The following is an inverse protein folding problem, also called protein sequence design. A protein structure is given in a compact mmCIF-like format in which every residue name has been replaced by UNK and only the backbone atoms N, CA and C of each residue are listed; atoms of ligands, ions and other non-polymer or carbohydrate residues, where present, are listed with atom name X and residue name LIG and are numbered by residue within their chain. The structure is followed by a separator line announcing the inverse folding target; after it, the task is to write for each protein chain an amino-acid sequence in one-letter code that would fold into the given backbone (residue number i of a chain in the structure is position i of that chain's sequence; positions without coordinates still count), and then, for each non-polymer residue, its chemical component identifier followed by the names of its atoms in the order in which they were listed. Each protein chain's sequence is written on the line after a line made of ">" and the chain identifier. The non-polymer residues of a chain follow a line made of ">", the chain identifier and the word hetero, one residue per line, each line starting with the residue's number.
data_IF_536455913958
#
_entry.id   IF_536455913958
#
_cell.length_a   1.000
_cell.length_b   1.000
_cell.length_c   1.000
_cell.angle_alpha   90.00
_cell.angle_beta   90.00
_cell.angle_gamma   90.00
#
_symmetry.space_group_name_H-M   'P 1'
#
loop_
_entity.id
_entity.type
_entity.pdbx_description
1 polymer ?
#
# COMPACT_ATOMS: atom_id res chain seq x y z
N UNK A 1 6.81 15.84 11.53
CA UNK A 1 7.63 15.94 9.78
C UNK A 1 7.59 16.91 8.70
N UNK A 2 6.65 18.01 8.99
CA UNK A 2 6.48 19.05 8.19
C UNK A 2 7.79 20.21 8.61
N UNK A 3 8.38 20.33 10.10
CA UNK A 3 8.85 21.07 10.58
C UNK A 3 10.50 20.56 10.45
N UNK A 4 10.41 19.26 9.73
CA UNK A 4 11.93 18.30 9.35
C UNK A 4 11.83 19.06 8.04
N UNK A 5 10.87 18.30 7.09
CA UNK A 5 10.64 19.71 5.64
C UNK A 5 10.90 20.46 5.29
N UNK A 6 10.60 21.39 6.18
CA UNK A 6 10.69 23.07 6.34
C UNK A 6 12.52 23.45 6.86
N UNK A 7 13.43 22.51 7.50
CA UNK A 7 14.25 23.05 8.22
C UNK A 7 15.24 22.47 7.07
N UNK A 8 15.05 21.09 6.45
CA UNK A 8 16.24 20.15 6.01
C UNK A 8 16.26 20.77 4.52
N UNK A 9 15.22 21.80 4.38
CA UNK A 9 14.78 21.70 2.80
C UNK A 9 15.00 20.24 1.69
N UNK A 10 14.50 19.05 2.67
CA UNK A 10 15.10 17.93 1.54
C UNK A 10 13.37 16.96 2.39
N UNK A 11 12.91 16.11 1.28
CA UNK A 11 12.49 15.21 0.90
C UNK A 11 13.24 13.75 1.44
N UNK A 12 13.78 13.18 2.76
CA UNK A 12 14.55 12.65 3.12
C UNK A 12 14.56 10.52 2.83
N UNK A 13 13.31 10.11 2.34
CA UNK A 13 13.34 9.22 2.05
C UNK A 13 12.06 9.17 0.71
N UNK A 14 11.86 8.52 -0.50
CA UNK A 14 10.85 8.35 -1.40
C UNK A 14 9.36 7.56 -0.88
N UNK A 15 8.98 7.85 -0.87
CA UNK A 15 7.66 7.34 -0.92
C UNK A 15 6.89 6.55 -1.74
N UNK A 16 6.07 5.43 -1.59
CA UNK A 16 5.32 4.24 -2.30
C UNK A 16 3.95 4.32 -2.28
N UNK A 17 4.32 4.21 -3.68
CA UNK A 17 2.68 4.14 -4.46
C UNK A 17 2.02 2.83 -5.77
N UNK A 18 1.47 2.67 -5.29
CA UNK A 18 0.72 1.53 -6.32
C UNK A 18 -0.55 2.16 -7.39
N UNK A 19 -0.24 1.99 -8.46
CA UNK A 19 -1.10 2.33 -9.61
C UNK A 19 -1.90 1.29 -10.59
N UNK A 20 -3.30 1.12 -10.78
CA UNK A 20 -3.67 0.49 -11.53
C UNK A 20 -2.67 0.11 -12.70
N UNK A 21 -2.18 -1.08 -13.13
CA UNK A 21 -1.11 -1.91 -14.29
C UNK A 21 -1.85 -0.76 -16.02
N UNK A 22 -0.71 -0.37 -16.52
CA UNK A 22 -1.53 -0.06 -17.75
C UNK A 22 0.14 -0.36 -18.48
N UNK A 23 -0.61 -1.19 -19.13
CA UNK A 23 -0.16 -1.95 -21.22
C UNK A 23 0.83 -1.01 -21.39
N UNK A 24 0.87 0.23 -21.66
CA UNK A 24 2.14 0.77 -22.44
C UNK A 24 3.21 1.01 -21.67
N UNK A 25 2.99 1.72 -20.19
CA UNK A 25 3.86 1.82 -19.23
C UNK A 25 4.61 0.37 -19.12
N UNK A 26 4.12 -1.15 -19.31
CA UNK A 26 4.98 -2.06 -18.91
C UNK A 26 5.83 -2.57 -20.13
N UNK A 27 5.11 -1.99 -21.60
CA UNK A 27 6.21 -2.03 -22.96
C UNK A 27 6.74 -1.53 -22.74
N UNK A 28 7.00 0.04 -22.06
CA UNK A 28 8.28 0.94 -22.28
C UNK A 28 9.30 0.49 -21.33
N UNK A 29 8.85 -0.22 -20.43
CA UNK A 29 9.88 -0.80 -19.29
C UNK A 29 10.72 -1.95 -20.02
N UNK A 30 9.69 -3.01 -20.05
CA UNK A 30 9.70 -4.07 -21.08
C UNK A 30 11.25 -3.87 -22.12
N UNK A 31 10.60 -2.40 -22.87
CA UNK A 31 11.46 -2.61 -23.97
C UNK A 31 13.08 -1.96 -23.50
N UNK A 32 13.20 -1.01 -22.49
CA UNK A 32 14.19 -0.68 -22.21
C UNK A 32 14.98 -1.30 -21.11
N UNK A 33 14.61 -2.60 -20.66
CA UNK A 33 14.97 -3.27 -19.70
C UNK A 33 15.99 -4.83 -20.76
N UNK A 34 15.13 -4.60 -21.69
CA UNK A 34 15.37 -5.77 -22.87
C UNK A 34 16.84 -5.28 -24.07
N UNK A 35 16.50 -3.77 -24.24
CA UNK A 35 17.91 -3.56 -25.05
C UNK A 35 18.82 -2.28 -24.35
N UNK A 36 18.59 -1.40 -23.56
CA UNK A 36 19.70 -0.72 -22.64
C UNK A 36 20.40 -1.57 -21.32
N UNK A 37 21.73 -0.93 -21.67
CA UNK A 37 22.26 -1.45 -20.33
C UNK A 37 21.87 -1.28 -18.79
N UNK A 38 21.72 -1.20 -18.13
CA UNK A 38 21.84 -0.79 -16.72
C UNK A 38 22.74 0.05 -15.83
N UNK A 39 22.48 0.72 -15.53
CA UNK A 39 23.11 1.81 -14.65
C UNK A 39 24.36 0.74 -13.71
N UNK A 40 23.59 0.35 -12.90
CA UNK A 40 23.58 -0.20 -11.96
C UNK A 40 23.22 -1.50 -11.98
N UNK A 41 23.98 -3.01 -11.38
CA UNK A 41 23.52 -4.18 -11.38
C UNK A 41 24.33 -4.91 -10.63
N UNK A 42 23.77 -5.56 -9.21
CA UNK A 42 24.89 -6.28 -8.61
C UNK A 42 23.45 -6.66 -7.83
N UNK A 43 23.98 -7.86 -6.78
CA UNK A 43 23.28 -8.68 -5.69
C UNK A 43 23.76 -8.60 -4.29
N UNK A 44 22.79 -7.73 -3.53
CA UNK A 44 23.22 -7.18 -2.22
C UNK A 44 23.63 -8.37 -1.25
N UNK A 45 24.86 -8.01 -0.60
CA UNK A 45 24.98 -9.56 0.28
C UNK A 45 24.75 -9.59 1.40
N UNK A 46 23.94 -8.70 2.21
CA UNK A 46 23.04 -8.59 3.16
C UNK A 46 21.60 -9.54 3.50
N UNK A 47 21.07 -9.61 2.21
CA UNK A 47 19.95 -10.37 1.74
C UNK A 47 20.27 -11.25 0.46
N UNK A 48 20.91 -11.34 -0.12
CA UNK A 48 21.01 -12.04 -1.47
C UNK A 48 19.97 -11.25 -2.93
N UNK A 49 19.33 -10.17 -2.72
CA UNK A 49 18.76 -9.91 -3.38
C UNK A 49 19.46 -9.29 -4.71
N UNK A 50 19.13 -9.22 -5.69
CA UNK A 50 19.29 -8.59 -7.39
C UNK A 50 18.92 -7.10 -7.29
N UNK A 51 20.04 -6.24 -7.71
CA UNK A 51 19.13 -4.70 -7.64
C UNK A 51 19.85 -4.44 -9.09
N UNK A 52 18.44 -3.59 -10.15
CA UNK A 52 19.37 -3.42 -11.37
C UNK A 52 18.40 -2.27 -11.40
N UNK A 53 19.18 -1.06 -12.47
CA UNK A 53 18.91 0.26 -12.46
C UNK A 53 18.72 0.72 -13.67
N UNK A 54 17.92 1.12 -14.25
CA UNK A 54 17.94 2.06 -15.45
C UNK A 54 17.79 3.57 -15.57
N UNK A 55 18.35 4.34 -16.46
CA UNK A 55 17.70 5.54 -16.35
C UNK A 55 16.69 5.90 -17.87
N UNK A 56 15.98 6.52 -17.43
CA UNK A 56 14.94 6.81 -18.93
C UNK A 56 15.21 8.21 -19.23
N UNK A 57 16.21 8.72 -20.29
CA UNK A 57 16.92 10.05 -20.46
C UNK A 57 16.12 10.33 -21.52
N UNK A 58 15.56 9.78 -22.75
CA UNK A 58 14.48 9.87 -23.62
C UNK A 58 13.33 11.00 -23.28
N UNK A 59 13.37 12.03 -23.94
CA UNK A 59 12.18 13.48 -23.54
C UNK A 59 11.14 12.81 -23.64
N UNK A 60 10.90 12.45 -25.22
CA UNK A 60 10.06 12.30 -25.68
C UNK A 60 9.41 11.02 -24.78
N UNK A 61 9.97 9.39 -24.18
CA UNK A 61 9.53 8.46 -23.29
C UNK A 61 8.82 8.96 -22.24
N UNK A 62 9.77 9.78 -21.28
CA UNK A 62 9.35 10.72 -19.92
C UNK A 62 8.44 11.43 -20.67
N UNK A 63 7.98 12.35 -21.47
CA UNK A 63 6.68 13.08 -22.10
C UNK A 63 5.68 12.14 -22.10
N UNK A 64 5.57 11.25 -22.61
CA UNK A 64 4.68 9.81 -22.60
C UNK A 64 4.16 9.55 -21.45
N UNK A 65 5.14 8.68 -20.67
CA UNK A 65 5.12 8.66 -18.89
C UNK A 65 4.22 9.58 -18.29
N UNK A 66 4.49 10.77 -18.29
CA UNK A 66 3.89 11.70 -17.79
C UNK A 66 2.51 11.91 -18.28
N UNK A 67 2.78 12.16 -19.52
CA UNK A 67 0.71 12.42 -19.83
C UNK A 67 -0.04 10.65 -19.53
N UNK A 68 0.22 9.69 -19.71
CA UNK A 68 -0.02 8.78 -19.45
C UNK A 68 -0.19 8.55 -17.83
N UNK A 69 0.49 9.21 -16.76
CA UNK A 69 0.16 9.57 -15.42
C UNK A 69 -0.98 10.58 -15.08
N UNK A 70 -0.99 11.68 -16.14
CA UNK A 70 -1.70 12.43 -15.96
C UNK A 70 -3.58 12.02 -16.46
N UNK A 71 -3.56 11.67 -17.58
CA UNK A 71 -4.90 11.66 -18.51
C UNK A 71 -4.67 9.52 -18.20
N UNK A 72 -4.47 9.42 -18.03
CA UNK A 72 -5.03 7.75 -18.41
C UNK A 72 -4.89 6.85 -16.90
N UNK A 73 -4.21 7.32 -15.96
CA UNK A 73 -3.98 6.82 -14.35
C UNK A 73 -5.16 7.28 -13.94
N UNK A 74 -5.87 6.60 -13.09
CA UNK A 74 -7.16 7.38 -12.25
C UNK A 74 -6.27 7.96 -10.86
N UNK A 75 -6.20 7.25 -10.52
CA UNK A 75 -5.45 7.58 -9.38
C UNK A 75 -3.70 6.43 -8.59
N UNK A 76 -2.97 7.40 -8.09
CA UNK A 76 -2.01 6.73 -6.96
C UNK A 76 -2.81 6.27 -6.11
N UNK A 77 -2.65 4.81 -5.23
CA UNK A 77 -2.36 4.64 -4.05
C UNK A 77 -1.22 4.42 -3.11
N UNK A 78 -1.22 5.13 -2.37
CA UNK A 78 -0.30 4.97 -0.81
C UNK A 78 -0.05 3.54 -0.75
N UNK A 79 1.05 3.12 -0.80
CA UNK A 79 1.16 1.68 -0.22
C UNK A 79 1.92 2.25 1.21
N UNK A 80 2.97 3.02 1.26
CA UNK A 80 3.68 3.48 2.27
C UNK A 80 4.06 4.48 1.93
N UNK A 81 4.43 5.19 3.19
CA UNK A 81 4.90 6.73 3.80
C UNK A 81 3.63 7.84 3.51
N UNK A 82 2.31 7.62 4.37
CA UNK A 82 1.32 8.34 4.44
C UNK A 82 1.85 9.57 4.71
N UNK A 83 2.33 9.84 5.87
CA UNK A 83 2.92 11.10 6.86
C UNK A 83 4.13 11.51 5.80
N UNK A 84 5.18 11.17 4.83
CA UNK A 84 5.71 11.96 4.03
C UNK A 84 4.78 12.08 3.37
N UNK A 85 4.43 11.84 2.15
CA UNK A 85 3.71 12.54 1.09
C UNK A 85 2.52 13.43 1.53
N UNK A 86 1.95 13.63 3.01
CA UNK A 86 0.98 14.31 3.70
C UNK A 86 1.93 15.66 3.95
N UNK A 87 2.99 15.08 4.58
CA UNK A 87 3.84 16.96 5.15
C UNK A 87 4.71 17.30 3.62
N UNK A 88 4.93 16.80 3.00
CA UNK A 88 5.49 16.84 1.25
C UNK A 88 4.73 18.15 1.00
N UNK A 89 3.23 17.49 0.28
CA UNK A 89 2.33 18.24 -0.01
C UNK A 89 1.73 19.61 1.00
N UNK A 90 1.81 19.30 2.06
CA UNK A 90 1.63 20.78 2.93
C UNK A 90 2.47 21.70 2.77
N UNK A 91 3.93 21.26 2.96
CA UNK A 91 5.21 21.79 2.69
C UNK A 91 4.94 22.53 1.44
N UNK A 92 4.79 22.27 0.72
CA UNK A 92 4.78 22.23 -0.58
C UNK A 92 3.57 23.66 -1.08
N UNK A 93 2.58 23.73 -0.50
CA UNK A 93 1.54 24.56 -0.12
C UNK A 93 1.85 25.47 0.19
N UNK A 94 1.87 25.68 1.13
CA UNK A 94 2.72 26.85 2.59
C UNK A 94 3.98 27.39 1.68
N UNK A 95 4.49 26.65 0.68
CA UNK A 95 5.70 27.28 0.12
C UNK A 95 5.20 28.01 -0.92
N UNK A 96 4.48 27.70 -1.81
CA UNK A 96 4.05 28.29 -2.98
C UNK A 96 2.55 29.48 -2.52
N UNK A 97 1.76 29.53 -1.29
CA UNK A 97 1.40 30.50 -1.23
C UNK A 97 1.71 31.76 -0.58
N UNK A 98 3.46 31.23 -0.26
CA UNK A 98 4.33 31.88 0.51
C UNK A 98 5.61 32.67 -0.60
N UNK A 99 5.30 32.40 -1.85
CA UNK A 99 6.31 32.66 -3.13
C UNK A 99 5.72 33.70 -4.21
N UNK A 100 5.68 35.23 -4.01
CA UNK A 100 4.76 35.71 -5.31
C UNK A 100 5.15 35.25 -6.46
N UNK A 101 6.45 35.10 -6.79
CA UNK A 101 6.96 34.81 -8.03
C UNK A 101 6.99 33.10 -8.48
N UNK A 102 5.80 32.18 -7.56
CA UNK A 102 5.58 31.34 -8.44
C UNK A 102 5.38 30.77 -9.63
N UNK A 103 6.14 29.63 -10.64
CA UNK A 103 6.56 29.23 -11.55
C UNK A 103 5.49 27.84 -11.51
N UNK A 104 5.46 26.95 -11.33
CA UNK A 104 5.15 25.70 -10.79
C UNK A 104 6.33 25.18 -11.24
N UNK A 105 7.93 25.47 -11.56
CA UNK A 105 9.01 24.64 -11.76
C UNK A 105 9.88 24.79 -10.39
N UNK A 106 9.50 25.13 -9.25
CA UNK A 106 10.13 24.92 -8.22
C UNK A 106 9.97 23.93 -7.60
N UNK A 107 11.66 23.20 -6.65
CA UNK A 107 11.12 21.89 -6.39
C UNK A 107 10.38 22.01 -5.23
N UNK A 108 9.69 22.80 -4.41
CA UNK A 108 9.35 22.85 -3.45
C UNK A 108 8.04 21.60 -3.86
N UNK A 109 7.87 21.89 -5.34
CA UNK A 109 6.11 21.34 -6.14
C UNK A 109 6.38 19.85 -6.44
N UNK A 110 7.48 18.79 -6.11
CA UNK A 110 8.18 17.48 -6.39
C UNK A 110 8.41 16.66 -5.05
N UNK A 111 8.56 15.49 -5.23
CA UNK A 111 8.86 14.78 -3.91
C UNK A 111 9.53 13.71 -4.66
N UNK A 112 10.15 12.78 -4.41
CA UNK A 112 10.05 11.33 -4.61
C UNK A 112 9.58 10.36 -4.22
N UNK A 113 9.08 9.17 -5.70
CA UNK A 113 8.37 8.72 -5.28
C UNK A 113 8.75 7.49 -6.11
N UNK A 114 8.67 6.01 -5.37
CA UNK A 114 8.64 4.49 -5.96
C UNK A 114 7.02 4.55 -6.36
N UNK A 115 6.80 4.05 -7.77
CA UNK A 115 5.55 3.92 -8.05
C UNK A 115 6.00 2.51 -8.91
N UNK A 116 4.76 1.31 -7.94
CA UNK A 116 4.77 0.22 -8.81
C UNK A 116 3.38 -0.17 -9.55
N UNK A 117 2.84 -1.26 -10.96
CA UNK A 117 1.76 -1.71 -11.18
C UNK A 117 1.34 -2.13 -9.92
N UNK A 118 -0.18 -2.52 -9.95
CA UNK A 118 -0.75 -3.40 -8.99
C UNK A 118 -0.47 -4.98 -9.16
N UNK A 119 -0.43 -5.11 -10.59
CA UNK A 119 -0.34 -6.74 -11.15
C UNK A 119 1.55 -6.96 -10.51
N UNK A 120 2.33 -6.00 -10.23
CA UNK A 120 3.76 -6.53 -9.53
C UNK A 120 3.74 -6.83 -7.73
N UNK A 121 2.34 -6.60 -7.59
CA UNK A 121 2.46 -6.52 -6.04
C UNK A 121 1.74 -7.61 -5.39
N UNK A 122 2.11 -7.78 -4.06
CA UNK A 122 1.31 -8.73 -2.95
C UNK A 122 0.73 -8.35 -1.78
N UNK A 123 -0.47 -7.95 -1.83
CA UNK A 123 -0.92 -7.62 -0.52
C UNK A 123 -0.61 -8.94 0.52
N UNK A 124 0.24 -8.70 1.48
CA UNK A 124 0.45 -9.83 2.54
C UNK A 124 -0.27 -9.93 3.90
N UNK A 125 -1.05 -11.23 4.58
CA UNK A 125 -1.16 -11.11 5.79
C UNK A 125 -0.70 -10.24 6.82
N UNK A 126 -1.77 -9.48 7.90
CA UNK A 126 -1.26 -8.37 8.69
C UNK A 126 -2.02 -8.84 9.64
N UNK A 127 -1.23 -10.02 10.42
CA UNK A 127 -1.69 -11.31 11.55
C UNK A 127 -1.52 -10.01 12.77
N UNK A 128 -2.89 -10.54 13.42
CA UNK A 128 -2.91 -9.95 14.92
C UNK A 128 -2.58 -10.81 16.13
N UNK A 129 -1.82 -10.48 17.20
CA UNK A 129 -1.87 -11.66 18.32
C UNK A 129 -2.76 -10.79 19.54
N UNK A 130 -3.60 -11.56 20.15
CA UNK A 130 -4.74 -11.00 21.18
C UNK A 130 -4.19 -11.82 22.49
N UNK A 131 -3.79 -11.09 23.16
CA UNK A 131 -2.60 -10.74 24.55
C UNK A 131 -3.72 -12.07 25.46
N UNK A 132 -4.97 -12.05 25.75
CA UNK A 132 -5.66 -12.80 26.08
C UNK A 132 -7.66 -13.02 25.85
N UNK A 133 -8.44 -13.36 26.34
CA UNK A 133 -9.39 -13.40 25.93
C UNK A 133 -10.10 -12.67 26.72
N UNK A 134 -9.63 -11.35 27.47
CA UNK A 134 -10.66 -10.94 28.86
C UNK A 134 -11.29 -11.26 29.57
N UNK A 135 -10.71 -12.74 30.22
CA UNK A 135 -11.73 -13.29 31.23
C UNK A 135 -12.74 -14.05 30.78
N UNK A 136 -12.99 -14.11 29.32
CA UNK A 136 -13.90 -15.29 28.91
C UNK A 136 -13.07 -17.07 28.63
N UNK A 137 -13.67 -17.91 28.75
CA UNK A 137 -13.64 -19.06 28.63
C UNK A 137 -13.57 -18.80 26.70
N UNK A 138 -12.83 -20.21 26.03
CA UNK A 138 -12.75 -20.35 24.81
C UNK A 138 -13.92 -20.36 24.09
N UNK A 139 -14.99 -20.89 24.67
CA UNK A 139 -16.60 -21.34 24.02
C UNK A 139 -17.51 -20.00 24.29
N UNK A 140 -17.21 -19.02 25.35
CA UNK A 140 -18.12 -18.36 25.52
C UNK A 140 -17.40 -16.99 24.62
N UNK A 141 -16.20 -17.14 23.83
CA UNK A 141 -15.17 -16.46 23.18
C UNK A 141 -15.86 -16.68 21.61
N UNK A 142 -16.00 -17.75 21.61
CA UNK A 142 -16.70 -18.64 20.40
C UNK A 142 -17.95 -17.92 20.26
N UNK A 143 -18.93 -18.06 21.24
CA UNK A 143 -20.34 -18.38 21.15
C UNK A 143 -20.72 -16.16 21.26
N UNK A 144 -19.60 -15.91 21.25
CA UNK A 144 -19.81 -13.82 21.11
C UNK A 144 -19.25 -13.50 20.00
N UNK A 145 -18.49 -14.38 18.97
CA UNK A 145 -18.27 -14.01 17.75
C UNK A 145 -19.01 -14.61 16.77
N UNK A 146 -20.18 -15.35 17.23
CA UNK A 146 -21.61 -15.83 16.29
C UNK A 146 -21.97 -14.57 16.21
N UNK A 147 -22.03 -13.47 17.03
CA UNK A 147 -23.09 -12.17 16.92
C UNK A 147 -22.63 -12.15 15.99
N UNK A 148 -21.51 -11.48 15.40
CA UNK A 148 -21.23 -10.80 14.24
C UNK A 148 -20.57 -11.63 13.18
N UNK A 149 -20.25 -12.57 13.56
CA UNK A 149 -19.34 -13.80 12.12
C UNK A 149 -19.94 -15.20 12.18
N UNK A 150 -20.25 -15.46 11.00
CA UNK A 150 -20.05 -17.13 10.44
C UNK A 150 -18.90 -18.07 11.36
N UNK A 151 -18.74 -18.79 12.38
CA UNK A 151 -17.96 -19.22 12.91
C UNK A 151 -17.80 -20.91 12.71
N UNK A 152 -16.82 -21.13 11.64
CA UNK A 152 -16.47 -22.47 11.32
C UNK A 152 -15.45 -23.23 11.38
N UNK A 153 -15.40 -24.04 12.38
CA UNK A 153 -13.93 -24.82 12.80
C UNK A 153 -13.64 -25.37 11.28
N UNK A 154 -12.07 -24.88 11.07
CA UNK A 154 -11.60 -25.59 9.81
C UNK A 154 -10.09 -26.93 10.42
N UNK A 155 -10.04 -27.24 11.40
CA UNK A 155 -9.12 -27.81 12.32
C UNK A 155 -7.81 -27.96 12.56
N UNK A 156 -6.73 -28.67 12.30
CA UNK A 156 -5.34 -28.33 12.44
C UNK A 156 -3.97 -27.53 11.59
N UNK A 157 -4.82 -27.83 10.31
CA UNK A 157 -4.37 -27.32 9.30
C UNK A 157 -4.21 -25.77 9.40
N UNK A 158 -3.33 -25.42 8.85
CA UNK A 158 -3.65 -23.56 8.31
C UNK A 158 -4.81 -23.25 7.43
N UNK A 159 -5.62 -22.48 8.43
CA UNK A 159 -6.77 -21.80 7.29
C UNK A 159 -6.19 -20.94 6.74
N UNK A 160 -5.81 -20.30 5.29
CA UNK A 160 -5.81 -19.18 4.61
C UNK A 160 -6.87 -18.44 4.39
N UNK A 161 -7.48 -17.37 4.11
CA UNK A 161 -8.55 -16.58 3.94
C UNK A 161 -8.73 -16.89 2.19
N UNK A 162 -9.66 -17.30 1.08
CA UNK A 162 -9.44 -16.78 0.18
C UNK A 162 -10.26 -15.86 -0.46
N UNK A 163 -11.63 -15.28 0.16
CA UNK A 163 -12.38 -14.20 -0.09
C UNK A 163 -12.28 -13.27 0.83
N UNK A 164 -12.59 -11.87 0.02
CA UNK A 164 -13.44 -10.84 1.34
C UNK A 164 -13.48 -11.30 2.46
N UNK A 165 -13.99 -10.22 2.87
CA UNK A 165 -14.77 -10.93 4.52
C UNK A 165 -14.55 -11.91 5.29
N UNK A 166 -13.47 -12.58 4.77
CA UNK A 166 -13.13 -14.39 5.32
C UNK A 166 -11.64 -13.90 6.29
N UNK A 167 -11.83 -14.41 7.51
CA UNK A 167 -10.95 -14.02 8.72
C UNK A 167 -10.03 -15.73 8.82
N UNK A 168 -9.17 -15.67 8.84
CA UNK A 168 -8.18 -16.74 9.73
C UNK A 168 -8.10 -16.12 11.56
N UNK A 169 -8.66 -17.53 12.38
CA UNK A 169 -8.38 -17.21 13.61
C UNK A 169 -7.36 -18.30 14.34
N UNK A 170 -6.82 -18.78 14.74
CA UNK A 170 -5.94 -19.99 15.74
C UNK A 170 -6.15 -19.14 17.21
N UNK A 171 -7.07 -20.75 17.65
CA UNK A 171 -7.32 -20.82 19.31
C UNK A 171 -7.33 -21.93 19.52
N UNK A 172 -6.93 -21.94 20.83
CA UNK A 172 -6.82 -23.42 21.35
C UNK A 172 -6.69 -24.50 20.79
N UNK A 173 -5.31 -24.32 19.96
CA UNK A 173 -4.54 -25.50 19.16
C UNK A 173 -5.12 -25.50 17.89
N UNK A 174 -6.41 -24.93 17.46
CA UNK A 174 -7.14 -25.19 16.19
C UNK A 174 -7.49 -24.07 15.50
N UNK A 175 -7.86 -24.55 14.09
CA UNK A 175 -7.76 -23.39 13.23
C UNK A 175 -9.47 -23.12 12.84
N UNK A 176 -9.70 -21.60 12.93
CA UNK A 176 -11.60 -21.55 12.47
C UNK A 176 -11.04 -20.58 11.71
N UNK A 177 -12.02 -20.43 10.70
CA UNK A 177 -12.68 -19.68 9.60
C UNK A 177 -13.93 -18.72 10.27
N UNK A 178 -13.55 -17.40 9.78
CA UNK A 178 -14.71 -16.77 10.12
C UNK A 178 -15.09 -15.76 8.97
N UNK A 179 -16.48 -15.73 8.40
CA UNK A 179 -16.77 -14.85 7.71
C UNK A 179 -17.87 -13.86 8.36
N UNK A 180 -17.91 -12.84 7.75
CA UNK A 180 -18.98 -11.69 8.36
C UNK A 180 -19.79 -11.82 8.10
N UNK A 181 -20.53 -11.46 8.54
CA UNK A 181 -22.41 -11.41 8.69
C UNK A 181 -22.81 -10.20 7.52
N UNK A 182 -23.78 -10.33 6.61
CA UNK A 182 -24.42 -9.63 6.76
C UNK A 182 -25.21 -8.28 7.20
N UNK A 183 -24.70 -7.34 6.90
CA UNK A 183 -25.18 -6.17 7.64
C UNK A 183 -24.29 -5.60 9.15
N UNK A 184 -23.36 -6.55 9.12
CA UNK A 184 -22.15 -6.19 10.32
C UNK A 184 -21.00 -5.14 9.11
N UNK A 185 -21.25 -4.82 7.94
CA UNK A 185 -20.47 -3.49 7.30
C UNK A 185 -21.18 -3.15 6.37
N UNK A 186 -21.06 -2.00 5.89
CA UNK A 186 -21.85 -1.28 4.70
C UNK A 186 -20.89 -1.64 3.53
N UNK A 187 -21.34 -1.93 2.10
CA UNK A 187 -20.38 -1.83 0.86
C UNK A 187 -20.72 -1.11 0.96
N UNK A 188 -20.88 0.45 0.73
CA UNK A 188 -21.10 1.83 0.45
C UNK A 188 -20.33 2.88 1.13
N UNK A 189 -19.58 2.12 2.16
CA UNK A 189 -18.59 2.97 3.04
C UNK A 189 -17.38 2.35 2.46
N UNK A 190 -16.49 3.00 1.89
CA UNK A 190 -15.22 2.75 1.17
C UNK A 190 -14.07 2.46 2.37
N UNK A 191 -14.11 2.90 3.88
CA UNK A 191 -13.76 2.48 5.08
C UNK A 191 -14.76 1.07 5.71
N UNK A 192 -15.77 1.41 5.60
CA UNK A 192 -16.19 0.54 7.04
C UNK A 192 -16.23 -1.19 6.18
N UNK A 193 -16.34 -1.32 4.60
CA UNK A 193 -16.22 -2.23 3.84
C UNK A 193 -14.80 -3.07 4.11
N UNK A 194 -13.82 -2.45 4.51
CA UNK A 194 -12.47 -3.11 4.64
C UNK A 194 -12.46 -3.98 6.01
N UNK A 195 -11.60 -5.47 5.36
CA UNK A 195 -11.62 -6.19 6.05
C UNK A 195 -11.10 -5.66 7.72
N UNK A 196 -9.96 -4.89 7.84
CA UNK A 196 -9.32 -3.87 8.86
C UNK A 196 -10.51 -3.93 9.77
N UNK A 197 -11.11 -2.95 9.10
CA UNK A 197 -12.32 -1.94 10.01
C UNK A 197 -13.45 -3.31 10.47
N UNK A 198 -14.23 -4.21 9.34
CA UNK A 198 -14.98 -5.25 10.53
C UNK A 198 -14.55 -6.09 11.40
N UNK A 199 -13.31 -6.11 11.36
CA UNK A 199 -12.12 -6.76 12.29
C UNK A 199 -12.33 -6.21 13.79
N UNK A 200 -11.97 -4.96 13.27
CA UNK A 200 -11.89 -3.66 14.78
C UNK A 200 -12.86 -3.61 15.10
N UNK A 201 -14.40 -3.56 14.54
CA UNK A 201 -15.33 -2.79 15.04
C UNK A 201 -15.98 -4.07 15.67
N UNK A 202 -16.16 -4.91 15.60
CA UNK A 202 -16.57 -6.02 15.94
C UNK A 202 -16.46 -7.77 17.29
#
# INVERSE_FOLDING_TARGET
>A
RMIHVNITNANVEPVFFAYPAHQEIDQIVENIVKNEKPVYDFVAKEDGFGHTFWVIEDEKTVARIEEIFEKEIPALYVADGHHRTAAAARVGQERRASNPNHTGNEEYNYFMAVIFPDSQLKIIDYNRVVKDLNGLTEEEFLAKLNDTFVVEKAGKEIYKPSKLHEFSMYLGGEWYKMTAKEGTYDDNDPIGVLDVTILSNN
#
